data_IF_067923538195
#
_entry.id   IF_067923538195
#
_cell.length_a   1.000
_cell.length_b   1.000
_cell.length_c   1.000
_cell.angle_alpha   90.00
_cell.angle_beta   90.00
_cell.angle_gamma   90.00
#
_symmetry.space_group_name_H-M   'P 1'
#
loop_
_entity.id
_entity.type
_entity.pdbx_description
1 polymer ?
#
# COMPACT_ATOMS: atom_id res chain seq x y z
N UNK A 1 -8.88 -21.26 36.68
CA UNK A 1 -8.75 -19.27 36.26
C UNK A 1 -7.76 -19.77 35.30
N UNK A 2 -7.59 -19.94 33.95
CA UNK A 2 -6.91 -19.93 32.63
C UNK A 2 -7.63 -19.90 31.33
N UNK A 3 -8.24 -19.18 31.56
CA UNK A 3 -8.94 -18.92 29.69
C UNK A 3 -9.44 -17.57 29.83
N UNK A 4 -8.67 -16.77 29.89
CA UNK A 4 -9.16 -15.39 29.64
C UNK A 4 -8.22 -14.49 28.81
N UNK A 5 -7.05 -15.06 28.77
CA UNK A 5 -5.81 -14.62 27.80
C UNK A 5 -5.46 -14.59 26.61
N UNK A 6 -6.65 -15.33 26.05
CA UNK A 6 -5.91 -15.43 24.53
C UNK A 6 -6.78 -14.54 23.58
N UNK A 7 -8.27 -14.24 24.11
CA UNK A 7 -9.06 -13.30 23.07
C UNK A 7 -8.61 -11.82 22.70
N UNK A 8 -7.52 -11.40 24.03
CA UNK A 8 -6.75 -9.93 24.10
C UNK A 8 -5.92 -10.17 23.11
N UNK A 9 -5.20 -11.02 22.97
CA UNK A 9 -3.95 -11.33 21.23
C UNK A 9 -4.56 -10.62 20.62
N UNK A 10 -5.73 -11.21 19.72
CA UNK A 10 -6.36 -11.17 18.75
C UNK A 10 -6.83 -9.75 18.17
N UNK A 11 -6.99 -8.84 18.78
CA UNK A 11 -7.54 -7.72 18.50
C UNK A 11 -5.98 -6.95 18.38
N UNK A 12 -5.10 -6.99 19.16
CA UNK A 12 -3.93 -6.26 18.96
C UNK A 12 -3.11 -6.47 17.82
N UNK A 13 -3.17 -7.95 17.19
CA UNK A 13 -2.61 -8.28 15.86
C UNK A 13 -2.51 -7.44 14.57
N UNK A 14 -3.92 -6.84 14.56
CA UNK A 14 -4.18 -5.73 13.36
C UNK A 14 -3.27 -4.46 13.60
N UNK A 15 -3.18 -4.08 14.54
CA UNK A 15 -2.88 -2.60 14.64
C UNK A 15 -1.47 -2.13 15.06
N UNK A 16 -0.38 -3.96 15.03
CA UNK A 16 0.83 -4.00 14.78
C UNK A 16 1.62 -4.55 13.88
N UNK A 17 1.03 -4.98 12.92
CA UNK A 17 1.08 -5.84 11.58
C UNK A 17 1.96 -4.53 10.80
N UNK A 18 1.05 -3.33 10.53
CA UNK A 18 1.68 -1.71 9.66
C UNK A 18 2.53 -1.39 10.47
N UNK A 19 2.45 -1.47 11.41
CA UNK A 19 4.16 -0.83 12.30
C UNK A 19 5.14 -1.55 11.43
N UNK A 20 5.08 -3.17 11.74
CA UNK A 20 5.90 -4.09 12.32
C UNK A 20 6.43 -3.79 10.25
N UNK A 21 5.51 -4.22 9.43
CA UNK A 21 5.86 -4.03 8.13
C UNK A 21 6.95 -3.35 8.08
N UNK A 22 7.28 -2.24 8.14
CA UNK A 22 8.71 -1.33 7.86
C UNK A 22 9.68 -1.64 8.40
N UNK A 23 9.49 -2.87 9.91
CA UNK A 23 10.73 -3.47 10.36
C UNK A 23 11.13 -5.01 9.13
N UNK A 24 10.40 -5.23 8.57
CA UNK A 24 10.67 -6.60 8.58
C UNK A 24 10.96 -6.83 7.07
N UNK A 25 11.81 -7.64 6.96
CA UNK A 25 12.87 -8.34 5.84
C UNK A 25 12.26 -8.59 4.32
N UNK A 26 10.99 -9.19 5.32
CA UNK A 26 9.93 -9.84 4.07
C UNK A 26 8.67 -10.07 4.39
N UNK A 27 7.58 -9.88 3.44
CA UNK A 27 6.08 -10.81 4.20
C UNK A 27 5.94 -11.46 2.69
N UNK A 28 4.41 -12.60 3.15
CA UNK A 28 3.99 -12.65 1.65
C UNK A 28 2.58 -12.09 1.83
N UNK A 29 2.08 -11.62 0.29
CA UNK A 29 1.17 -11.16 -0.47
C UNK A 29 0.74 -11.91 -1.45
N UNK A 30 -0.55 -12.41 -1.23
CA UNK A 30 -0.91 -13.15 -2.53
C UNK A 30 -0.69 -13.87 -3.02
N UNK A 31 0.12 -15.02 -2.19
CA UNK A 31 0.54 -16.09 -2.79
C UNK A 31 2.04 -15.58 -2.88
N UNK A 32 2.80 -14.79 -3.00
CA UNK A 32 4.02 -14.05 -3.80
C UNK A 32 5.01 -13.37 -2.48
N UNK A 33 6.16 -13.76 -2.40
CA UNK A 33 6.92 -12.96 -1.04
C UNK A 33 7.86 -12.09 -1.53
N UNK A 34 7.10 -11.09 -1.11
CA UNK A 34 8.01 -9.63 -1.52
C UNK A 34 9.33 -9.24 -0.56
N UNK A 35 10.60 -8.72 -1.01
CA UNK A 35 11.71 -8.65 0.05
C UNK A 35 12.19 -7.04 0.38
N UNK A 36 12.45 -6.73 1.20
CA UNK A 36 13.00 -5.41 1.62
C UNK A 36 14.40 -5.52 0.66
N UNK A 37 14.12 -4.48 -0.08
CA UNK A 37 15.55 -3.90 -0.94
C UNK A 37 16.30 -2.83 -1.19
N UNK A 38 15.21 -2.25 -0.69
CA UNK A 38 15.83 -0.59 -0.57
C UNK A 38 15.47 0.10 0.50
N UNK A 39 15.69 1.66 1.29
CA UNK A 39 14.92 2.06 1.92
C UNK A 39 15.59 3.53 1.64
N UNK A 40 14.81 4.25 1.52
CA UNK A 40 14.75 5.85 0.72
C UNK A 40 14.68 6.73 1.91
N UNK A 41 15.07 7.53 2.79
CA UNK A 41 14.62 8.56 3.78
C UNK A 41 13.55 7.77 4.70
N UNK A 42 12.43 7.86 4.66
CA UNK A 42 11.28 7.15 5.75
C UNK A 42 10.73 6.01 5.27
N UNK A 43 10.74 5.99 3.45
CA UNK A 43 9.93 4.58 3.00
C UNK A 43 10.55 3.64 2.75
N UNK A 44 10.50 2.38 3.02
CA UNK A 44 10.66 0.89 2.79
C UNK A 44 9.73 0.65 1.34
N UNK A 45 10.78 0.05 0.51
CA UNK A 45 10.61 -0.34 -0.73
C UNK A 45 10.80 -2.04 -0.57
N UNK A 46 9.82 -2.60 -1.32
CA UNK A 46 9.79 -4.32 -1.18
C UNK A 46 9.22 -4.74 -2.70
N UNK A 47 10.22 -5.68 -3.22
CA UNK A 47 10.14 -6.14 -4.12
C UNK A 47 9.89 -7.82 -4.20
N UNK A 48 9.83 -8.52 -5.64
CA UNK A 48 9.83 -9.88 -5.80
C UNK A 48 10.92 -10.65 -5.71
N UNK A 49 11.19 -11.44 -5.50
CA UNK A 49 12.82 -11.86 -4.84
C UNK A 49 13.91 -11.14 -6.14
N UNK A 50 13.26 -11.69 -8.04
CA UNK A 50 14.68 -11.15 -8.59
C UNK A 50 14.08 -9.42 -9.01
N UNK A 51 13.54 -8.88 -8.48
CA UNK A 51 13.13 -7.39 -8.94
C UNK A 51 13.79 -6.42 -8.05
N UNK A 52 13.86 -5.18 -9.04
CA UNK A 52 14.06 -3.82 -7.58
C UNK A 52 13.80 -2.57 -8.35
N UNK A 53 13.88 -1.32 -7.62
CA UNK A 53 14.12 -0.37 -8.10
C UNK A 53 13.36 -0.03 -9.21
N UNK A 54 14.98 -0.18 -10.03
CA UNK A 54 15.46 0.07 -11.42
C UNK A 54 13.95 -0.50 -12.69
N UNK A 55 13.43 -2.08 -12.07
CA UNK A 55 13.20 -2.81 -12.82
C UNK A 55 12.33 -4.02 -11.91
N UNK A 56 11.02 -3.82 -12.44
CA UNK A 56 9.61 -4.40 -10.99
C UNK A 56 8.70 -4.61 -11.68
N UNK A 57 7.66 -5.16 -11.50
CA UNK A 57 6.05 -5.77 -12.14
C UNK A 57 5.37 -5.07 -10.88
N UNK A 58 5.80 -5.80 -9.76
CA UNK A 58 5.12 -5.42 -9.01
C UNK A 58 6.07 -5.09 -7.67
N UNK A 59 5.68 -4.07 -6.59
CA UNK A 59 5.86 -3.26 -5.57
C UNK A 59 5.19 -2.95 -4.73
N UNK A 60 5.72 -3.00 -3.21
CA UNK A 60 4.81 -2.44 -1.99
C UNK A 60 5.88 -1.32 -1.56
N UNK A 61 5.63 -0.17 -0.97
CA UNK A 61 6.22 0.81 -0.28
C UNK A 61 5.20 1.00 1.05
N UNK A 62 5.90 1.25 2.02
CA UNK A 62 5.51 1.84 3.43
C UNK A 62 6.27 2.89 4.05
N UNK A 63 5.44 3.63 3.74
CA UNK A 63 5.99 4.93 4.68
C UNK A 63 5.51 5.63 5.73
N UNK A 64 5.83 6.46 6.70
CA UNK A 64 5.05 6.92 7.70
C UNK A 64 5.38 8.56 7.54
N UNK A 65 4.04 9.05 7.65
CA UNK A 65 4.43 10.77 7.45
C UNK A 65 4.00 11.48 8.81
N UNK A 66 4.72 12.44 9.35
CA UNK A 66 4.45 12.71 10.63
C UNK A 66 3.86 13.94 10.80
N UNK A 67 3.75 14.59 9.57
CA UNK A 67 2.86 16.00 9.27
C UNK A 67 1.01 15.82 9.01
N UNK A 68 0.84 14.48 8.54
CA UNK A 68 -0.36 14.07 8.84
C UNK A 68 -0.77 13.50 10.06
N UNK A 69 -1.74 14.03 11.00
CA UNK A 69 -2.01 13.39 12.04
C UNK A 69 -3.61 13.86 12.42
N UNK A 70 -4.26 14.33 11.41
CA UNK A 70 -6.02 14.62 11.56
C UNK A 70 -6.46 14.08 10.24
N UNK A 71 -8.16 13.47 10.28
CA UNK A 71 -8.53 13.32 9.21
C UNK A 71 -8.75 14.42 8.41
N UNK A 72 -8.77 15.74 8.88
CA UNK A 72 -8.88 16.72 7.78
C UNK A 72 -7.45 16.66 6.92
N UNK A 73 -6.35 16.92 7.71
CA UNK A 73 -4.76 16.59 7.20
C UNK A 73 -4.74 15.52 6.14
N UNK A 74 -5.32 14.52 6.20
CA UNK A 74 -5.73 12.71 5.98
C UNK A 74 -6.16 13.28 4.01
N UNK A 75 -7.86 14.00 4.18
CA UNK A 75 -8.71 13.77 3.56
C UNK A 75 -7.55 15.47 2.56
N UNK A 76 -7.18 16.31 2.93
CA UNK A 76 -6.55 17.30 1.98
C UNK A 76 -4.82 16.21 1.58
N UNK A 77 -4.65 15.02 1.99
CA UNK A 77 -3.34 14.27 1.18
C UNK A 77 -4.23 13.38 0.13
N UNK A 78 -5.02 12.85 0.25
CA UNK A 78 -5.87 11.98 -0.90
C UNK A 78 -6.33 12.75 -1.61
N UNK A 79 -6.85 14.34 -1.53
CA UNK A 79 -6.93 15.48 -2.65
C UNK A 79 -6.43 15.75 -3.43
N UNK A 80 -4.99 16.00 -2.70
CA UNK A 80 -3.52 16.23 -3.51
C UNK A 80 -3.38 15.06 -4.41
N UNK A 81 -3.32 13.82 -4.09
CA UNK A 81 -2.93 12.55 -4.78
C UNK A 81 -3.78 12.25 -5.87
N UNK A 82 -4.94 12.54 -5.30
CA UNK A 82 -6.09 12.72 -6.85
C UNK A 82 -5.88 13.73 -7.81
N UNK A 83 -5.45 14.77 -7.66
CA UNK A 83 -4.91 16.11 -8.32
C UNK A 83 -3.82 15.98 -8.97
N UNK A 84 -2.85 14.79 -8.61
CA UNK A 84 -1.48 14.83 -9.18
C UNK A 84 -2.15 15.45 -10.85
N UNK A 85 -1.07 15.53 -11.38
CA UNK A 85 -1.26 15.72 -12.70
C UNK A 85 -1.31 14.06 -13.72
N UNK A 86 -0.41 13.29 -13.18
CA UNK A 86 -0.16 12.21 -14.09
C UNK A 86 -1.55 10.86 -13.31
N UNK A 87 -2.57 10.78 -12.46
CA UNK A 87 -3.56 10.70 -12.41
C UNK A 87 -4.44 10.37 -13.55
N UNK A 88 -4.88 9.31 -13.92
CA UNK A 88 -5.73 9.69 -15.50
C UNK A 88 -7.32 8.94 -14.56
N UNK A 89 -7.42 8.28 -13.00
CA UNK A 89 -8.59 7.74 -12.61
C UNK A 89 -7.96 7.62 -11.40
N UNK A 90 -9.10 7.76 -10.21
CA UNK A 90 -8.93 7.68 -8.78
C UNK A 90 -10.29 7.15 -8.61
N UNK A 91 -10.16 6.17 -7.75
CA UNK A 91 -11.45 5.66 -7.04
C UNK A 91 -10.66 5.51 -5.35
N UNK A 92 -11.76 6.18 -4.72
CA UNK A 92 -11.69 6.60 -3.07
C UNK A 92 -12.55 5.38 -2.36
N UNK A 93 -12.47 5.02 -0.95
CA UNK A 93 -13.44 4.42 0.39
C UNK A 93 -12.22 5.57 1.25
N UNK A 94 -12.76 5.54 2.49
CA UNK A 94 -12.76 5.64 3.58
C UNK A 94 -11.25 5.33 4.35
N UNK A 95 -10.87 4.27 3.93
CA UNK A 95 -9.10 3.43 3.83
C UNK A 95 -8.50 3.19 2.96
N UNK A 96 -8.25 3.32 1.59
CA UNK A 96 -7.68 3.46 0.81
C UNK A 96 -8.15 4.46 -0.43
N UNK A 97 -7.17 4.62 -1.52
CA UNK A 97 -6.90 5.47 -2.36
C UNK A 97 -6.22 4.68 -3.71
N UNK A 98 -7.24 4.46 -4.85
CA UNK A 98 -6.92 3.40 -5.96
C UNK A 98 -6.77 4.49 -6.78
N UNK A 99 -5.38 4.46 -7.21
CA UNK A 99 -5.23 5.15 -8.93
C UNK A 99 -4.78 4.74 -10.19
N UNK A 100 -4.63 4.97 -11.14
CA UNK A 100 -3.83 5.10 -12.63
C UNK A 100 -3.22 6.03 -12.85
N UNK A 101 -2.00 5.80 -12.87
CA UNK A 101 -1.04 6.86 -13.31
C UNK A 101 -0.42 6.44 -14.60
N UNK A 102 -0.48 7.86 -15.13
CA UNK A 102 0.28 7.55 -16.38
C UNK A 102 2.05 8.28 -16.01
N UNK A 103 2.68 7.36 -16.65
CA UNK A 103 4.28 7.73 -15.81
C UNK A 103 4.89 7.83 -17.19
N UNK A 104 6.46 8.39 -17.39
CA UNK A 104 7.05 8.22 -18.93
C UNK A 104 7.38 7.34 -19.33
N UNK A 105 7.25 6.06 -18.69
CA UNK A 105 7.44 4.79 -19.14
C UNK A 105 6.48 3.66 -19.08
N UNK A 106 5.99 4.25 -18.19
CA UNK A 106 4.52 3.27 -17.96
C UNK A 106 2.93 3.48 -17.84
N UNK A 107 2.34 2.62 -17.48
CA UNK A 107 1.04 2.78 -17.05
C UNK A 107 0.89 1.87 -15.61
N UNK A 108 0.67 2.92 -14.31
CA UNK A 108 0.65 1.87 -12.75
C UNK A 108 -0.46 2.23 -12.64
N UNK A 109 -0.78 1.15 -11.74
CA UNK A 109 -1.81 1.04 -11.00
C UNK A 109 -1.47 1.26 -9.63
N UNK A 110 -1.72 2.19 -8.49
CA UNK A 110 -1.13 2.05 -7.15
C UNK A 110 -2.64 2.18 -6.14
N UNK A 111 -2.44 1.59 -5.29
CA UNK A 111 -3.50 1.26 -4.46
C UNK A 111 -2.95 1.54 -2.93
N UNK A 112 -3.14 2.45 -1.93
CA UNK A 112 -2.66 2.85 -1.18
C UNK A 112 -3.82 2.91 -0.08
N UNK A 113 -3.22 2.29 1.26
CA UNK A 113 -3.87 2.21 2.31
C UNK A 113 -3.41 3.21 3.24
N UNK A 114 -4.07 3.93 4.01
CA UNK A 114 -4.03 4.80 4.84
C UNK A 114 -4.50 4.40 6.21
N UNK A 115 -3.60 4.10 7.39
CA UNK A 115 -3.59 3.96 8.89
C UNK A 115 -3.20 5.59 9.51
N UNK A 116 -3.81 6.20 9.88
CA UNK A 116 -3.95 7.18 10.84
C UNK A 116 -3.82 6.73 12.35
N UNK A 117 -2.92 7.36 12.58
CA UNK A 117 -1.88 7.09 14.07
C UNK A 117 -2.35 8.70 14.97
N UNK A 118 -1.70 8.36 16.43
CA UNK A 118 -1.68 9.88 16.95
C UNK A 118 -0.68 10.40 16.81
N UNK A 119 0.47 10.43 15.93
CA UNK A 119 2.17 10.59 15.45
C UNK A 119 1.56 10.87 14.18
N UNK A 120 0.83 10.60 13.23
CA UNK A 120 1.53 10.45 12.19
C UNK A 120 0.25 9.69 11.44
N UNK A 121 0.09 9.71 10.20
CA UNK A 121 0.03 8.64 9.17
C UNK A 121 0.57 7.19 8.31
N UNK A 122 0.35 5.91 8.82
CA UNK A 122 1.38 4.86 7.76
C UNK A 122 0.56 4.81 6.51
N UNK A 123 1.23 4.49 5.50
CA UNK A 123 0.92 4.51 4.34
C UNK A 123 1.45 3.42 3.89
N UNK A 124 0.77 2.60 3.32
CA UNK A 124 0.87 0.58 2.73
C UNK A 124 0.24 1.27 1.56
N UNK A 125 1.59 1.47 0.22
CA UNK A 125 0.72 1.31 -1.20
C UNK A 125 1.47 0.03 -1.77
N UNK A 126 0.57 -0.50 -2.65
CA UNK A 126 0.69 -1.65 -3.35
C UNK A 126 0.49 -1.08 -4.55
N UNK A 127 1.54 -1.49 -5.65
CA UNK A 127 1.96 -0.51 -7.10
C UNK A 127 2.29 -2.01 -8.45
N UNK A 128 0.84 -1.69 -8.98
CA UNK A 128 2.08 -2.47 -10.67
C UNK A 128 2.05 -2.14 -11.73
N UNK A 129 2.83 -1.96 -12.39
CA UNK A 129 3.16 -1.37 -13.66
C UNK A 129 2.43 -2.28 -15.20
N UNK A 130 2.52 -1.84 -15.37
CA UNK A 130 1.83 -2.10 -17.30
C UNK A 130 2.23 -1.58 -18.25
N UNK A 131 2.01 -2.00 -19.74
CA UNK A 131 2.55 -1.30 -20.77
C UNK A 131 2.04 0.06 -21.02
N UNK A 132 3.22 1.14 -20.93
CA UNK A 132 1.99 2.34 -21.64
C UNK A 132 1.02 2.47 -22.24
N UNK A 133 1.29 1.82 -23.25
CA UNK A 133 0.14 1.73 -24.58
C UNK A 133 -1.44 1.49 -23.84
N UNK A 134 -1.55 0.84 -22.79
CA UNK A 134 -2.53 0.43 -21.86
C UNK A 134 -3.87 1.41 -22.22
N UNK A 135 -4.59 1.25 -22.43
CA UNK A 135 -5.44 2.67 -21.98
C UNK A 135 -5.82 2.79 -20.38
N UNK A 136 -6.39 3.72 -19.90
CA UNK A 136 -6.77 3.83 -18.67
C UNK A 136 -8.30 3.16 -18.29
N UNK A 137 -8.84 2.98 -19.28
CA UNK A 137 -10.40 2.48 -19.39
C UNK A 137 -10.10 0.77 -19.34
N UNK A 138 -8.95 0.46 -19.97
CA UNK A 138 -8.66 -0.99 -19.82
C UNK A 138 -8.15 -1.61 -18.55
N UNK A 139 -7.84 -0.35 -17.96
CA UNK A 139 -7.20 -0.90 -16.05
C UNK A 139 -8.03 -0.27 -15.17
N UNK A 140 -9.08 0.40 -15.45
CA UNK A 140 -10.02 0.75 -14.60
C UNK A 140 -10.50 -0.75 -13.70
N UNK A 141 -11.02 -1.60 -14.54
CA UNK A 141 -11.85 -2.68 -14.22
C UNK A 141 -10.57 -3.90 -12.82
N UNK A 142 -9.74 -3.72 -13.91
CA UNK A 142 -8.10 -4.45 -13.16
C UNK A 142 -8.14 -3.36 -12.26
N UNK A 143 -8.04 -2.32 -12.02
CA UNK A 143 -7.68 -1.27 -10.86
C UNK A 143 -8.69 -2.14 -9.39
N UNK A 144 -9.80 -2.33 -9.80
CA UNK A 144 -11.56 -2.11 -8.61
C UNK A 144 -10.71 -3.43 -7.87
N UNK A 145 -10.66 -4.76 -9.01
CA UNK A 145 -10.05 -5.76 -8.59
C UNK A 145 -9.15 -6.35 -7.48
N UNK A 146 -8.11 -5.75 -8.13
CA UNK A 146 -6.91 -5.09 -6.98
C UNK A 146 -7.10 -4.78 -6.29
N UNK A 147 -7.93 -3.72 -6.09
CA UNK A 147 -8.19 -3.03 -4.48
C UNK A 147 -8.96 -3.62 -3.73
N UNK A 148 -9.81 -4.22 -4.37
CA UNK A 148 -10.42 -5.52 -3.25
C UNK A 148 -9.59 -6.86 -3.10
N UNK A 149 -9.19 -7.28 -3.83
CA UNK A 149 -8.03 -8.41 -3.08
C UNK A 149 -6.87 -7.69 -2.35
N UNK A 150 -6.36 -7.03 -2.66
CA UNK A 150 -5.69 -5.97 -1.68
C UNK A 150 -6.64 -5.84 0.02
N UNK A 151 -7.85 -5.44 0.31
CA UNK A 151 -8.38 -5.22 0.95
C UNK A 151 -8.49 -6.31 1.75
N UNK A 152 -8.68 -7.47 0.95
CA UNK A 152 -9.25 -8.85 1.48
C UNK A 152 -7.72 -9.71 1.95
N UNK A 153 -6.21 -9.39 1.30
CA UNK A 153 -4.94 -9.90 1.52
C UNK A 153 -4.47 -8.78 3.01
N UNK A 154 -4.83 -8.11 3.26
CA UNK A 154 -4.28 -7.31 4.41
C UNK A 154 -4.02 -7.68 5.14
N UNK A 155 -5.36 -8.46 5.67
CA UNK A 155 -5.08 -8.95 7.26
C UNK A 155 -4.89 -9.83 7.52
N UNK A 156 -4.61 -10.89 6.23
CA UNK A 156 -3.50 -11.77 6.04
C UNK A 156 -1.77 -11.74 5.73
N UNK A 157 -0.99 -10.53 5.77
CA UNK A 157 0.13 -10.74 5.55
C UNK A 157 1.40 -10.80 6.83
N UNK A 158 1.80 -11.51 6.44
CA UNK A 158 2.58 -12.92 7.31
C UNK A 158 3.89 -12.27 7.47
N UNK A 159 4.01 -11.17 8.32
CA UNK A 159 5.77 -11.33 8.60
C UNK A 159 6.49 -12.17 8.42
N UNK A 160 8.05 -12.08 7.88
CA UNK A 160 8.67 -12.99 7.96
C UNK A 160 10.38 -12.78 8.58
#
# INVERSE_FOLDING_TARGET
MRKFSLFVLLFFGVFSLADELSLVESFRFDGSTFYKKQVVKNESFYFLKNENMSEHFAAFKVKFDKDVKTKSELEELKKALKQDKNVLFSEENDQILALIKDETKSKNIEIIHFLLKKDGVLMLSYERIYDPQTSADALKPVLLSEARNFMLQMPKIEAR
#
